data_IF_290923985454
#
_entry.id   IF_290923985454
#
_cell.length_a   1.000
_cell.length_b   1.000
_cell.length_c   1.000
_cell.angle_alpha   90.00
_cell.angle_beta   90.00
_cell.angle_gamma   90.00
#
_symmetry.space_group_name_H-M   'P 1'
#
loop_
_entity.id
_entity.type
_entity.pdbx_description
1 polymer ?
#
# COMPACT_ATOMS: atom_id res chain seq x y z
N UNK A 1 14.46 9.28 12.93
CA UNK A 1 13.57 8.64 13.12
C UNK A 1 14.14 7.05 12.43
N UNK A 2 14.03 7.15 10.95
CA UNK A 2 14.53 5.82 10.92
C UNK A 2 15.81 5.32 11.13
N UNK A 3 17.05 5.60 11.31
CA UNK A 3 18.42 5.33 11.58
C UNK A 3 18.42 4.70 13.25
N UNK A 4 17.37 5.08 13.91
CA UNK A 4 16.82 4.99 15.51
C UNK A 4 16.08 3.75 15.73
N UNK A 5 15.82 2.96 14.36
CA UNK A 5 14.64 2.23 14.05
C UNK A 5 15.36 1.21 13.25
N UNK A 6 16.61 1.23 12.78
CA UNK A 6 17.04 0.24 11.78
C UNK A 6 16.11 0.21 10.34
N UNK A 7 15.60 1.25 10.02
CA UNK A 7 15.25 0.95 8.67
C UNK A 7 15.73 1.63 7.51
N UNK A 8 16.20 0.59 7.12
CA UNK A 8 16.75 0.87 5.71
C UNK A 8 15.71 1.42 4.93
N UNK A 9 15.55 1.09 4.68
CA UNK A 9 14.30 2.15 3.33
C UNK A 9 12.67 1.79 3.72
N UNK A 10 12.31 2.99 3.22
CA UNK A 10 10.49 2.85 3.63
C UNK A 10 9.95 3.46 2.49
N UNK A 11 8.59 2.86 1.73
CA UNK A 11 7.62 3.17 0.80
C UNK A 11 6.90 4.22 1.58
N UNK A 12 7.01 5.65 0.64
CA UNK A 12 6.02 6.45 0.98
C UNK A 12 4.97 6.87 0.04
N UNK A 13 3.90 6.98 0.79
CA UNK A 13 2.59 7.27 0.01
C UNK A 13 1.91 8.26 0.25
N UNK A 14 1.18 8.96 -1.20
CA UNK A 14 0.08 10.16 -0.38
C UNK A 14 -1.11 9.36 -0.22
N UNK A 15 -2.01 10.64 0.31
CA UNK A 15 -3.14 10.42 0.40
C UNK A 15 -4.27 9.80 -0.12
N UNK A 16 -3.94 10.26 -1.46
CA UNK A 16 -5.48 10.61 -1.95
C UNK A 16 -6.34 11.23 -2.43
N UNK A 17 -5.99 12.16 -1.34
CA UNK A 17 -7.24 13.27 -1.14
C UNK A 17 -7.23 14.64 -1.37
N UNK A 18 -8.61 14.21 -2.66
CA UNK A 18 -8.62 15.56 -3.45
C UNK A 18 -9.28 16.74 -2.89
N UNK A 19 -9.91 16.78 -1.20
CA UNK A 19 -10.35 18.02 -0.66
C UNK A 19 -9.58 18.29 0.13
N UNK A 20 -7.53 17.56 0.62
CA UNK A 20 -6.96 18.23 0.91
C UNK A 20 -5.97 18.94 -0.07
N UNK A 21 -6.43 18.69 -1.47
CA UNK A 21 -5.32 19.40 -3.13
C UNK A 21 -5.82 20.72 -2.82
N UNK A 22 -5.22 21.62 -2.75
CA UNK A 22 -5.07 23.21 -3.02
C UNK A 22 -4.66 23.61 -4.29
N UNK A 23 -4.74 24.72 -4.78
CA UNK A 23 -3.80 25.13 -6.05
C UNK A 23 -2.72 25.07 -5.59
N UNK A 24 -2.19 24.98 -4.40
CA UNK A 24 -0.70 24.75 -3.66
C UNK A 24 0.12 23.52 -3.34
N UNK A 25 -1.38 22.50 -3.38
CA UNK A 25 -1.06 21.43 -3.49
C UNK A 25 -1.92 20.13 -4.66
N UNK A 26 -0.86 20.83 -5.40
CA UNK A 26 -1.82 19.91 -6.79
C UNK A 26 -1.07 19.04 -6.99
N UNK A 27 -1.08 17.45 -7.43
CA UNK A 27 -0.83 16.00 -7.93
C UNK A 27 0.57 16.06 -8.18
N UNK A 28 1.03 17.15 -9.00
CA UNK A 28 2.38 17.68 -9.51
C UNK A 28 3.20 17.88 -8.80
N UNK A 29 2.85 19.30 -7.60
CA UNK A 29 3.55 19.18 -6.84
C UNK A 29 3.53 18.31 -5.41
N UNK A 30 2.91 17.33 -5.10
CA UNK A 30 3.17 15.74 -4.40
C UNK A 30 3.65 15.32 -5.26
N UNK A 31 3.90 14.99 -6.33
CA UNK A 31 4.76 14.05 -7.19
C UNK A 31 6.36 14.72 -7.24
N UNK A 32 6.68 16.28 -7.29
CA UNK A 32 8.05 17.21 -7.03
C UNK A 32 8.94 16.72 -5.94
N UNK A 33 7.81 17.18 -4.63
CA UNK A 33 7.96 17.03 -3.41
C UNK A 33 9.10 15.53 -2.87
N UNK A 34 7.89 14.31 -3.33
CA UNK A 34 8.37 13.10 -3.24
C UNK A 34 10.11 12.87 -4.32
N UNK A 35 10.13 13.38 -5.63
CA UNK A 35 11.22 13.63 -5.74
C UNK A 35 12.51 14.10 -5.10
N UNK A 36 11.83 15.40 -4.65
CA UNK A 36 12.95 16.22 -3.75
C UNK A 36 13.54 15.24 -2.60
N UNK A 37 12.18 14.56 -1.86
CA UNK A 37 13.01 13.54 -0.77
C UNK A 37 13.78 12.52 -1.50
N UNK A 38 12.95 11.85 -2.41
CA UNK A 38 14.60 10.81 -2.45
C UNK A 38 15.50 11.35 -3.26
N UNK A 39 15.37 12.98 -3.98
CA UNK A 39 17.36 13.30 -3.96
C UNK A 39 17.82 14.00 -2.77
N UNK A 40 16.91 14.08 -1.66
CA UNK A 40 17.59 14.19 -0.24
C UNK A 40 18.02 13.20 0.16
N UNK A 41 17.71 12.29 0.24
CA UNK A 41 17.94 11.13 1.14
C UNK A 41 18.14 9.87 -0.17
N UNK A 42 19.56 9.90 -0.92
CA UNK A 42 19.22 8.46 -2.03
C UNK A 42 19.75 7.40 -1.57
N UNK A 43 18.74 6.79 -2.03
CA UNK A 43 18.11 4.88 -1.76
C UNK A 43 18.10 4.59 -0.55
N UNK A 44 17.12 6.16 0.87
CA UNK A 44 16.31 5.90 1.75
C UNK A 44 14.47 5.70 1.25
N UNK A 45 14.12 5.99 -0.05
CA UNK A 45 13.00 6.16 0.08
C UNK A 45 12.31 5.66 -1.24
N UNK A 46 11.72 4.55 -1.52
CA UNK A 46 10.64 4.20 -2.48
C UNK A 46 9.48 5.68 -2.43
N UNK A 47 8.44 5.72 -3.33
CA UNK A 47 7.86 6.83 -3.27
C UNK A 47 6.69 5.97 -4.47
N UNK A 48 5.56 6.53 -3.97
CA UNK A 48 4.52 6.08 -5.34
C UNK A 48 3.74 7.38 -5.48
N UNK A 49 3.26 7.47 -6.93
CA UNK A 49 2.73 8.27 -7.42
C UNK A 49 0.74 8.92 -7.02
N UNK A 50 0.81 9.97 -6.88
CA UNK A 50 -0.90 10.23 -6.39
C UNK A 50 -1.36 10.28 -8.08
N UNK A 51 -3.21 10.25 -7.58
CA UNK A 51 -3.89 10.58 -8.26
C UNK A 51 -5.17 11.73 -7.81
N UNK A 52 -5.66 12.18 -8.62
CA UNK A 52 -6.53 13.30 -8.30
C UNK A 52 -7.92 13.22 -9.35
N UNK A 53 -8.89 12.52 -8.40
CA UNK A 53 -9.87 12.14 -9.25
C UNK A 53 -11.35 13.02 -9.84
N UNK A 54 -10.25 14.73 -9.58
CA UNK A 54 -11.06 15.74 -10.40
C UNK A 54 -10.58 15.91 -11.42
N UNK A 55 -9.74 15.45 -11.77
CA UNK A 55 -8.81 15.00 -13.26
C UNK A 55 -9.61 14.05 -14.30
N UNK A 56 -9.67 14.18 -15.59
CA UNK A 56 -10.20 13.07 -16.18
C UNK A 56 -9.13 11.79 -16.09
N UNK A 57 -9.45 10.46 -16.43
CA UNK A 57 -8.84 9.66 -15.98
C UNK A 57 -7.50 10.00 -17.53
N UNK A 58 -7.79 10.51 -17.98
CA UNK A 58 -6.20 10.54 -18.99
C UNK A 58 -5.70 11.47 -18.77
N UNK A 59 -6.03 12.38 -17.87
CA UNK A 59 -4.63 13.62 -17.29
C UNK A 59 -4.41 12.78 -15.67
N UNK A 60 -4.86 11.87 -15.51
CA UNK A 60 -4.88 10.75 -14.39
C UNK A 60 -3.31 10.15 -14.96
N UNK A 61 -3.45 9.42 -16.25
CA UNK A 61 -2.46 8.78 -16.47
C UNK A 61 -1.41 9.26 -17.06
N UNK A 62 -1.50 10.49 -17.91
CA UNK A 62 -0.40 11.41 -18.21
C UNK A 62 0.49 12.19 -16.27
N UNK A 63 -0.05 12.70 -15.28
CA UNK A 63 0.31 12.68 -14.35
C UNK A 63 1.11 11.38 -13.76
N UNK A 64 0.86 10.21 -13.99
CA UNK A 64 1.56 9.18 -13.40
C UNK A 64 2.50 8.91 -14.38
N UNK A 65 2.30 8.89 -16.02
CA UNK A 65 3.75 8.93 -16.50
C UNK A 65 4.82 9.94 -16.31
N UNK A 66 4.51 11.38 -16.43
CA UNK A 66 5.05 12.17 -15.67
C UNK A 66 5.60 11.77 -14.19
N UNK A 67 5.12 11.27 -13.25
CA UNK A 67 5.70 10.88 -11.83
C UNK A 67 6.69 9.77 -12.24
N UNK A 68 6.72 8.59 -13.10
CA UNK A 68 7.25 7.77 -13.29
C UNK A 68 8.81 8.17 -13.91
N UNK A 69 8.07 8.49 -15.14
CA UNK A 69 9.74 8.86 -15.80
C UNK A 69 10.23 10.37 -15.78
N UNK A 70 9.38 11.05 -15.20
CA UNK A 70 10.46 12.89 -14.53
C UNK A 70 10.57 12.89 -13.27
N UNK A 71 10.19 12.35 -12.75
CA UNK A 71 10.23 11.97 -10.72
C UNK A 71 10.92 11.00 -10.36
N UNK A 72 10.81 9.77 -11.13
CA UNK A 72 11.30 8.61 -10.75
C UNK A 72 10.53 8.20 -9.92
N UNK A 73 9.18 8.25 -9.38
CA UNK A 73 8.78 7.43 -8.58
C UNK A 73 8.25 5.84 -9.18
N UNK A 74 8.21 5.36 -8.02
CA UNK A 74 8.21 3.90 -8.19
C UNK A 74 7.20 2.97 -7.87
N UNK A 75 6.00 3.55 -7.86
CA UNK A 75 4.46 2.88 -7.81
C UNK A 75 3.35 3.99 -7.83
N UNK A 76 1.80 3.77 -7.66
CA UNK A 76 0.82 4.22 -8.03
C UNK A 76 0.57 3.77 -6.86
N UNK A 77 -0.22 4.65 -5.59
CA UNK A 77 -1.47 4.53 -4.54
C UNK A 77 -2.62 5.17 -5.02
N UNK A 78 -3.88 3.98 -4.47
CA UNK A 78 -5.19 4.73 -4.62
C UNK A 78 -5.97 4.11 -3.37
N UNK A 79 -6.44 4.97 -2.63
CA UNK A 79 -7.23 5.07 -1.87
C UNK A 79 -9.10 5.18 -2.18
N UNK A 80 -9.39 4.38 -2.92
CA UNK A 80 -11.18 4.64 -2.81
C UNK A 80 -11.44 5.77 -1.84
N UNK A 81 -11.81 5.05 -0.55
CA UNK A 81 -12.60 5.86 0.32
C UNK A 81 -12.32 7.15 0.24
N UNK A 82 -11.10 8.14 -0.06
CA UNK A 82 -10.46 9.60 0.26
C UNK A 82 -10.86 9.90 -1.00
N UNK A 83 -10.63 8.89 -2.50
CA UNK A 83 -10.88 9.85 -3.99
C UNK A 83 -12.40 9.62 -4.24
N UNK A 84 -13.48 8.69 -3.29
CA UNK A 84 -14.62 8.39 -3.78
C UNK A 84 -15.10 7.45 -4.82
N UNK A 85 -13.75 6.75 -5.72
CA UNK A 85 -13.91 6.55 -6.74
C UNK A 85 -13.68 4.53 -6.10
N UNK A 86 -14.95 3.87 -6.61
CA UNK A 86 -14.73 2.63 -6.72
C UNK A 86 -13.28 1.78 -7.03
N UNK A 87 -12.81 0.83 -6.50
CA UNK A 87 -11.86 0.67 -7.13
C UNK A 87 -11.84 0.07 -8.85
N UNK A 88 -12.94 -0.50 -8.91
CA UNK A 88 -13.50 -1.11 -10.17
C UNK A 88 -14.14 -0.38 -11.31
N UNK A 89 -14.16 1.22 -11.17
CA UNK A 89 -14.54 1.92 -12.04
C UNK A 89 -13.72 2.26 -12.60
N UNK A 90 -14.67 2.42 -14.16
CA UNK A 90 -14.21 2.61 -15.37
C UNK A 90 -12.94 3.72 -15.28
N UNK A 91 -12.91 4.85 -14.30
CA UNK A 91 -12.05 5.58 -14.33
C UNK A 91 -10.79 5.44 -13.87
N UNK A 92 -10.40 4.31 -13.15
CA UNK A 92 -9.46 3.64 -12.81
C UNK A 92 -8.50 2.81 -14.07
N UNK A 93 -9.62 2.34 -15.06
CA UNK A 93 -9.67 0.76 -16.11
C UNK A 93 -8.23 1.89 -16.77
N UNK A 94 -7.59 2.98 -17.29
CA UNK A 94 -6.62 3.37 -18.54
C UNK A 94 -5.29 3.74 -16.94
N UNK A 95 -5.41 4.06 -15.94
CA UNK A 95 -4.34 3.76 -14.75
C UNK A 95 -3.93 2.41 -14.85
N UNK A 96 -4.99 1.38 -14.95
CA UNK A 96 -4.16 -0.16 -14.52
C UNK A 96 -3.89 -0.92 -15.72
N UNK A 97 -4.34 -0.04 -16.94
CA UNK A 97 -3.77 -1.20 -18.24
C UNK A 97 -2.21 -0.13 -18.04
N UNK A 98 -2.06 1.12 -18.06
CA UNK A 98 -0.79 1.42 -18.25
C UNK A 98 0.21 0.60 -17.08
N UNK A 99 -0.35 0.69 -15.75
CA UNK A 99 0.42 -0.34 -14.41
C UNK A 99 1.13 -1.69 -15.05
N UNK A 100 -0.27 -2.29 -15.67
CA UNK A 100 -0.21 -3.75 -15.98
C UNK A 100 1.14 -4.01 -17.20
N UNK A 101 1.11 -2.73 -18.05
CA UNK A 101 1.72 -2.83 -19.24
C UNK A 101 3.10 -2.84 -18.66
N UNK A 102 3.13 -1.65 -18.14
CA UNK A 102 4.69 -0.55 -17.61
C UNK A 102 5.03 -1.40 -16.47
N UNK A 103 4.85 -2.63 -15.67
CA UNK A 103 4.80 -3.28 -14.46
C UNK A 103 5.04 -2.58 -13.54
N UNK A 104 4.04 -1.29 -13.04
CA UNK A 104 4.51 -0.30 -11.94
C UNK A 104 3.85 -1.24 -10.96
N UNK A 105 3.61 -1.38 -9.86
CA UNK A 105 3.27 -1.67 -8.42
C UNK A 105 2.19 -0.54 -8.33
N UNK A 106 0.72 -1.37 -7.54
CA UNK A 106 -0.28 -0.44 -7.04
C UNK A 106 -1.05 -0.91 -5.53
N UNK A 107 -0.27 -0.11 -5.41
CA UNK A 107 -0.91 -0.19 -3.85
C UNK A 107 -2.01 0.28 -4.03
N UNK A 108 -3.07 -0.42 -3.22
CA UNK A 108 -4.54 -0.05 -2.93
C UNK A 108 -5.01 0.01 -1.44
N UNK A 109 -5.53 1.01 -0.92
CA UNK A 109 -6.07 0.90 0.43
C UNK A 109 -7.72 -0.06 0.58
N UNK A 110 -7.35 -0.76 1.03
CA UNK A 110 -8.87 -1.64 1.48
C UNK A 110 -9.23 -1.90 3.10
N UNK A 111 -9.58 -1.13 3.47
CA UNK A 111 -10.05 -0.91 4.97
C UNK A 111 -11.57 -0.89 4.77
N UNK A 112 -12.84 -1.67 4.43
CA UNK A 112 -14.31 -1.48 4.53
C UNK A 112 -14.96 -0.69 5.85
N UNK A 113 -15.41 -0.09 6.01
CA UNK A 113 -16.63 0.32 6.99
C UNK A 113 -17.62 -0.30 6.99
N UNK A 114 -18.30 -0.92 5.61
CA UNK A 114 -19.15 -1.37 5.05
C UNK A 114 -19.37 -2.47 4.11
N UNK A 115 -20.70 -3.34 3.95
CA UNK A 115 -20.56 -4.38 3.00
C UNK A 115 -20.38 -3.93 1.45
N UNK A 116 -20.84 -2.32 1.71
CA UNK A 116 -21.21 -1.76 0.43
C UNK A 116 -20.19 -0.41 0.01
N UNK A 117 -18.98 -0.92 0.59
CA UNK A 117 -18.27 0.04 0.90
C UNK A 117 -16.90 0.04 -0.43
N UNK A 118 -16.32 1.24 -1.17
CA UNK A 118 -15.40 1.08 -2.15
C UNK A 118 -14.40 0.67 -1.86
N UNK A 119 -14.07 0.65 -1.26
CA UNK A 119 -12.81 -0.47 -0.75
C UNK A 119 -12.68 -1.75 -0.28
N UNK A 120 -14.01 -2.44 -0.60
CA UNK A 120 -14.27 -3.87 -0.22
C UNK A 120 -13.41 -4.85 -1.19
N UNK A 121 -13.19 -6.22 -0.62
CA UNK A 121 -11.84 -6.50 -0.96
C UNK A 121 -12.52 -7.75 -2.71
N UNK A 122 -14.15 -7.86 -2.46
CA UNK A 122 -14.93 -8.01 -4.04
C UNK A 122 -14.27 -7.05 -5.01
N UNK A 123 -14.06 -5.82 -4.80
CA UNK A 123 -13.84 -4.88 -6.28
C UNK A 123 -12.18 -5.20 -6.36
N UNK A 124 -11.24 -5.63 -5.63
CA UNK A 124 -9.93 -5.51 -6.01
C UNK A 124 -10.08 -6.80 -6.55
N UNK A 125 -11.06 -8.06 -5.91
CA UNK A 125 -11.03 -9.57 -6.98
C UNK A 125 -10.95 -8.84 -8.47
N UNK A 126 -12.21 -8.52 -8.54
CA UNK A 126 -12.78 -7.72 -10.05
C UNK A 126 -11.71 -7.34 -10.72
N UNK A 127 -11.02 -6.24 -10.10
CA UNK A 127 -9.96 -5.48 -10.67
C UNK A 127 -8.48 -6.73 -11.04
N UNK A 128 -8.26 -7.08 -10.31
CA UNK A 128 -6.99 -8.45 -10.48
C UNK A 128 -7.57 -9.25 -11.84
N UNK A 129 -8.65 -9.53 -11.74
CA UNK A 129 -9.29 -10.42 -13.02
C UNK A 129 -9.60 -9.64 -14.42
N UNK A 130 -9.69 -8.70 -14.30
CA UNK A 130 -9.93 -7.75 -15.23
C UNK A 130 -8.46 -7.37 -15.87
N UNK A 131 -7.92 -6.92 -14.74
CA UNK A 131 -6.04 -6.65 -15.63
C UNK A 131 -4.87 -8.10 -14.74
N UNK A 132 -4.93 -8.81 -15.53
CA UNK A 132 -4.09 -9.98 -14.75
C UNK A 132 -2.90 -9.82 -15.03
N UNK A 133 -2.05 -10.39 -14.11
CA UNK A 133 -1.16 -9.80 -14.12
C UNK A 133 -0.49 -8.06 -13.05
N UNK A 134 -1.51 -7.96 -13.20
CA UNK A 134 -1.14 -6.20 -12.09
C UNK A 134 -0.38 -6.66 -11.15
N UNK A 135 0.72 -5.59 -10.90
CA UNK A 135 1.55 -5.91 -9.60
C UNK A 135 0.51 -5.07 -8.46
N UNK A 136 -0.40 -5.79 -7.82
CA UNK A 136 -1.13 -5.50 -6.43
C UNK A 136 -0.18 -5.40 -5.22
N UNK A 137 -0.33 -4.52 -4.68
CA UNK A 137 -0.54 -4.54 -2.78
C UNK A 137 -1.17 -4.02 -2.27
N UNK A 138 -1.95 -4.60 -1.82
CA UNK A 138 -3.06 -4.29 -1.07
C UNK A 138 -2.98 -4.30 0.53
N UNK A 139 -3.39 -2.75 1.00
CA UNK A 139 -3.38 -2.32 2.29
C UNK A 139 -3.87 -2.68 3.44
N UNK A 140 -3.86 -2.69 4.58
CA UNK A 140 -4.25 -3.67 5.47
C UNK A 140 -4.76 -4.96 5.14
N UNK A 141 -4.12 -5.67 4.25
CA UNK A 141 -4.92 -6.98 4.13
C UNK A 141 -6.49 -7.31 3.69
N UNK A 142 -6.48 -6.31 3.15
CA UNK A 142 -8.36 -6.65 3.09
C UNK A 142 -9.50 -6.27 4.14
N UNK A 143 -8.70 -5.78 5.42
CA UNK A 143 -8.78 -5.93 6.83
C UNK A 143 -9.37 -7.35 7.03
N UNK A 144 -10.96 -7.18 7.52
CA UNK A 144 -12.05 -8.45 8.13
C UNK A 144 -12.11 -9.07 6.82
N UNK A 145 -12.05 -8.65 5.47
CA UNK A 145 -12.39 -9.20 4.55
C UNK A 145 -11.23 -10.21 3.58
N UNK A 146 -9.91 -10.77 4.86
CA UNK A 146 -9.04 -11.16 4.29
C UNK A 146 -9.00 -12.18 3.01
N UNK A 147 -10.33 -13.31 3.53
CA UNK A 147 -10.33 -14.72 2.72
C UNK A 147 -10.78 -14.55 1.65
N UNK A 148 -11.44 -13.03 1.36
CA UNK A 148 -11.56 -13.15 -0.20
C UNK A 148 -10.33 -12.82 -1.24
N UNK A 149 -9.03 -12.50 -0.44
CA UNK A 149 -8.12 -11.98 -1.28
C UNK A 149 -7.08 -13.30 -1.67
N UNK A 150 -7.23 -14.26 -0.48
CA UNK A 150 -7.01 -15.69 -0.60
C UNK A 150 -6.36 -16.51 -1.94
N UNK A 151 -7.18 -16.53 -3.22
CA UNK A 151 -7.00 -16.97 -4.03
C UNK A 151 -6.02 -16.37 -5.02
N UNK A 152 -6.02 -14.58 -4.78
CA UNK A 152 -5.46 -13.64 -5.94
C UNK A 152 -3.92 -13.36 -5.78
N UNK A 153 -3.15 -13.75 -6.73
CA UNK A 153 -1.84 -13.24 -6.65
C UNK A 153 -1.57 -12.08 -6.71
N UNK A 154 -1.64 -11.28 -5.30
CA UNK A 154 -1.28 -10.08 -5.08
C UNK A 154 -0.18 -10.10 -3.72
N UNK A 155 0.69 -9.22 -3.83
CA UNK A 155 0.81 -8.92 -1.84
C UNK A 155 0.16 -8.05 -1.11
N UNK A 156 0.24 -8.14 0.33
CA UNK A 156 -0.94 -7.63 1.24
C UNK A 156 0.03 -7.19 2.25
N UNK A 157 0.17 -5.81 2.76
CA UNK A 157 0.72 -5.48 4.09
C UNK A 157 -0.28 -5.64 4.87
N UNK A 158 0.27 -5.38 6.23
CA UNK A 158 0.10 -5.52 7.50
C UNK A 158 -0.52 -3.91 8.12
N UNK A 159 0.09 -3.22 7.76
CA UNK A 159 -0.61 -1.94 8.06
C UNK A 159 -2.06 -1.52 8.63
N UNK A 160 -1.88 -1.21 10.03
CA UNK A 160 -3.10 -0.43 10.61
C UNK A 160 -3.60 -2.11 10.96
N UNK A 161 -3.76 -3.12 10.12
CA UNK A 161 -4.86 -4.49 11.04
C UNK A 161 -4.07 -5.41 11.52
N UNK A 162 -3.08 -5.54 11.51
CA UNK A 162 -2.59 -6.36 12.61
C UNK A 162 -2.84 -6.06 13.62
N UNK A 163 -2.44 -4.94 14.45
CA UNK A 163 -3.32 -5.10 16.09
C UNK A 163 -4.46 -5.54 16.12
N UNK A 164 -5.19 -4.93 15.33
CA UNK A 164 -6.59 -5.15 14.95
C UNK A 164 -6.73 -6.50 15.20
N UNK A 165 -6.30 -7.75 13.99
CA UNK A 165 -6.50 -8.95 14.36
C UNK A 165 -6.45 -9.31 15.57
N UNK A 166 -5.24 -9.28 15.89
CA UNK A 166 -4.66 -9.81 17.83
C UNK A 166 -5.76 -9.03 18.60
N UNK A 167 -6.43 -8.06 18.27
CA UNK A 167 -7.76 -7.68 19.54
C UNK A 167 -8.93 -8.66 18.94
N UNK A 168 -9.01 -9.00 17.81
CA UNK A 168 -10.21 -9.58 17.33
C UNK A 168 -9.79 -11.32 17.62
N UNK A 169 -8.95 -11.55 16.93
CA UNK A 169 -8.88 -12.67 16.92
C UNK A 169 -7.96 -13.97 17.58
N UNK A 170 -7.09 -12.77 18.39
CA UNK A 170 -5.82 -13.52 19.10
C UNK A 170 -4.49 -13.67 18.82
N UNK A 171 -3.29 -14.12 18.95
CA UNK A 171 -2.49 -14.33 18.58
C UNK A 171 -2.20 -15.38 17.74
N UNK A 172 -2.66 -16.49 18.02
CA UNK A 172 -2.93 -17.94 17.56
C UNK A 172 -3.90 -17.71 15.50
N UNK A 173 -4.87 -17.12 16.10
CA UNK A 173 -5.62 -17.40 14.79
C UNK A 173 -4.89 -16.06 13.69
N UNK A 174 -4.55 -15.01 14.64
CA UNK A 174 -3.71 -14.07 13.56
C UNK A 174 -2.65 -14.45 12.81
N UNK A 175 -1.95 -15.19 13.47
CA UNK A 175 -0.60 -16.36 13.25
C UNK A 175 -0.93 -17.34 12.00
N UNK A 176 -1.82 -17.58 12.37
CA UNK A 176 -2.68 -18.25 10.93
C UNK A 176 -3.62 -17.58 9.55
N UNK A 177 -4.32 -16.42 9.86
CA UNK A 177 -3.92 -15.94 8.79
C UNK A 177 -3.11 -15.29 7.88
N UNK A 178 -2.03 -14.49 8.67
CA UNK A 178 -0.86 -14.40 7.75
C UNK A 178 -0.35 -15.76 7.01
N UNK A 179 -0.26 -17.10 7.46
CA UNK A 179 0.00 -17.58 6.72
C UNK A 179 -0.88 -18.17 6.10
N UNK A 180 -1.91 -17.91 6.21
CA UNK A 180 -2.65 -18.34 5.02
C UNK A 180 -2.59 -17.51 4.02
N UNK A 181 -1.80 -16.33 3.98
CA UNK A 181 -1.37 -15.69 2.48
C UNK A 181 0.02 -16.62 1.72
N UNK A 182 0.90 -16.27 2.64
CA UNK A 182 2.18 -17.53 2.17
C UNK A 182 2.44 -16.14 2.78
N UNK A 183 4.02 -16.50 3.31
CA UNK A 183 5.34 -15.85 3.31
C UNK A 183 5.66 -14.93 2.81
N UNK A 184 5.61 -15.18 1.35
CA UNK A 184 6.10 -14.04 -0.47
C UNK A 184 5.63 -13.37 -0.86
N UNK A 185 4.04 -13.20 0.24
CA UNK A 185 2.94 -12.30 -0.16
C UNK A 185 2.97 -10.98 1.19
N UNK A 186 3.68 -11.09 1.51
CA UNK A 186 3.52 -10.21 3.13
C UNK A 186 4.44 -9.38 3.39
N UNK A 187 4.49 -8.53 3.41
CA UNK A 187 5.04 -6.68 3.52
C UNK A 187 4.40 -6.34 5.24
N UNK A 188 6.18 -6.13 5.42
CA UNK A 188 5.84 -4.93 7.08
C UNK A 188 5.54 -3.77 6.16
N UNK A 189 4.62 -3.27 6.98
CA UNK A 189 4.33 -1.72 7.11
C UNK A 189 3.57 -1.58 8.41
N UNK A 190 3.51 -0.16 8.21
CA UNK A 190 3.02 0.67 9.61
C UNK A 190 2.13 1.35 9.68
N UNK A 191 1.56 2.10 8.37
CA UNK A 191 1.18 3.19 8.15
C UNK A 191 1.08 4.43 8.86
N UNK A 192 2.69 4.80 9.33
CA UNK A 192 3.17 5.98 10.05
C UNK A 192 3.11 7.20 9.32
N UNK A 193 2.11 7.90 9.53
CA UNK A 193 1.47 8.11 10.84
C UNK A 193 -0.24 7.52 10.95
N UNK A 194 -0.20 6.70 11.59
CA UNK A 194 -1.55 6.16 11.48
C UNK A 194 -2.65 7.01 12.70
N UNK A 195 -3.78 6.51 12.76
CA UNK A 195 -4.85 6.85 13.54
C UNK A 195 -4.75 6.91 15.17
N UNK A 196 -3.69 6.12 15.25
CA UNK A 196 -3.47 6.15 17.28
C UNK A 196 -2.74 7.10 17.58
N UNK A 197 -1.77 7.84 16.54
CA UNK A 197 -0.78 8.67 16.66
C UNK A 197 0.12 8.50 17.98
N UNK A 198 0.73 7.41 17.77
CA UNK A 198 2.07 6.92 18.28
C UNK A 198 3.26 7.48 17.81
N UNK A 199 3.67 7.47 18.88
CA UNK A 199 5.21 7.99 18.69
C UNK A 199 5.47 6.63 17.61
N UNK A 200 7.07 7.23 16.95
CA UNK A 200 7.01 6.10 15.72
C UNK A 200 8.08 5.09 16.14
N UNK A 201 8.82 5.33 17.21
CA UNK A 201 8.94 4.30 18.57
C UNK A 201 8.37 3.02 18.97
N UNK A 202 7.06 3.62 19.76
CA UNK A 202 6.24 3.20 20.09
C UNK A 202 5.06 2.00 19.47
N UNK A 203 5.11 3.10 17.91
CA UNK A 203 4.67 2.23 17.17
C UNK A 203 4.91 0.66 16.24
N UNK A 204 6.22 1.32 16.46
CA UNK A 204 7.03 0.01 15.52
C UNK A 204 7.67 -1.22 17.10
N UNK A 205 7.41 -1.06 17.84
CA UNK A 205 6.99 -1.28 19.31
C UNK A 205 6.07 -2.66 19.37
N UNK A 206 4.88 -1.92 18.91
CA UNK A 206 3.87 -2.48 19.51
C UNK A 206 3.79 -3.62 17.72
N UNK A 207 4.22 -3.31 16.99
CA UNK A 207 4.02 -4.56 15.60
C UNK A 207 5.51 -5.35 16.22
N UNK A 208 6.34 -5.14 16.30
CA UNK A 208 7.40 -6.03 16.79
C UNK A 208 7.09 -7.03 17.92
N UNK A 209 6.28 -6.40 18.89
CA UNK A 209 6.01 -7.60 19.91
C UNK A 209 4.84 -8.54 19.88
N UNK A 210 3.85 -7.97 18.38
CA UNK A 210 2.95 -8.94 17.70
C UNK A 210 3.97 -9.98 16.94
N UNK A 211 4.97 -9.79 16.38
CA UNK A 211 5.41 -10.48 15.49
C UNK A 211 6.55 -11.60 16.25
N UNK A 212 7.10 -10.85 17.01
CA UNK A 212 7.83 -11.79 18.05
C UNK A 212 6.69 -12.90 18.84
N UNK A 213 5.49 -13.06 18.86
CA UNK A 213 4.93 -13.76 19.18
C UNK A 213 4.15 -14.93 18.26
N UNK A 214 4.88 -14.95 16.64
CA UNK A 214 4.28 -15.24 15.41
C UNK A 214 5.54 -16.94 15.71
N UNK A 215 5.13 -17.40 14.90
CA UNK A 215 5.93 -19.00 14.40
C UNK A 215 6.89 -18.78 13.24
N UNK A 216 7.35 -17.21 12.94
CA UNK A 216 7.58 -17.50 11.44
C UNK A 216 9.54 -17.35 12.19
N UNK A 217 10.00 -18.28 11.18
CA UNK A 217 11.74 -18.51 11.17
C UNK A 217 12.18 -17.13 10.97
N UNK A 218 13.48 -17.16 11.44
CA UNK A 218 14.15 -15.75 11.12
C UNK A 218 14.54 -15.54 9.50
N UNK A 219 14.60 -16.67 8.56
CA UNK A 219 14.46 -16.05 7.10
C UNK A 219 13.25 -15.73 6.77
N UNK A 220 11.70 -16.43 7.34
CA UNK A 220 10.39 -15.87 7.31
C UNK A 220 10.47 -14.61 7.27
N UNK A 221 10.95 -14.08 8.75
CA UNK A 221 10.31 -12.54 9.52
C UNK A 221 11.36 -11.79 8.44
N UNK A 222 12.67 -12.29 7.76
CA UNK A 222 13.32 -11.37 7.13
C UNK A 222 12.46 -10.93 5.45
N UNK A 223 12.42 -12.10 5.54
CA UNK A 223 11.43 -11.96 3.40
C UNK A 223 10.43 -11.11 3.98
N UNK A 224 9.01 -10.91 5.12
CA UNK A 224 8.62 -9.74 5.46
C UNK A 224 9.05 -8.49 5.89
N UNK A 225 10.25 -8.78 6.56
CA UNK A 225 10.59 -7.45 6.62
C UNK A 225 11.17 -6.39 5.70
N UNK A 226 11.40 -7.10 4.96
CA UNK A 226 12.58 -6.45 3.65
C UNK A 226 12.76 -7.01 2.44
N UNK A 227 12.45 -8.13 2.46
CA UNK A 227 13.13 -9.37 0.86
C UNK A 227 11.79 -8.75 0.28
N UNK A 228 10.54 -9.28 0.29
CA UNK A 228 9.82 -9.08 -0.62
C UNK A 228 9.30 -8.01 -1.24
N UNK A 229 9.37 -7.09 -0.14
CA UNK A 229 9.01 -5.60 -0.67
C UNK A 229 10.20 -4.94 -1.29
N UNK A 230 11.89 -5.89 -1.39
CA UNK A 230 12.74 -5.15 -2.26
C UNK A 230 12.55 -6.38 -3.78
N UNK A 231 12.09 -7.20 -3.93
CA UNK A 231 11.84 -7.78 -4.74
C UNK A 231 10.86 -7.31 -5.81
N UNK A 232 9.60 -6.80 -5.01
CA UNK A 232 8.73 -5.93 -6.26
C UNK A 232 9.01 -4.97 -6.18
N UNK A 233 9.72 -3.79 -5.70
CA UNK A 233 10.20 -2.75 -5.80
C UNK A 233 11.96 -2.39 -6.57
N UNK A 234 12.30 -3.65 -6.63
CA UNK A 234 13.70 -3.59 -7.59
C UNK A 234 15.03 -3.04 -6.50
#
# INVERSE_FOLDING_TARGET
MMDALNIEKAVIMPLNDPWLMSMEFTVDAVHRNLRDMKQTYPGRFYAFADIDTRNTSAQSVDAIIQAVDGCGLDGIKIHPNNTGVALDDEYNAPIFALAQQRKIPVAIHSYPNTEDDVSVAARIVKTAERFPGLQLIVSHMGAFQWETLLPLECSVDMSAILPDYVRTYGIAKTNEILRSFGVDRLLFASDYPDNRHLPPEELYDSYFAILDQMDFTAEEAERIAYQNAKELLG
#
